data_IF_665942744908
#
_entry.id   IF_665942744908
#
_cell.length_a   1.000
_cell.length_b   1.000
_cell.length_c   1.000
_cell.angle_alpha   90.00
_cell.angle_beta   90.00
_cell.angle_gamma   90.00
#
_symmetry.space_group_name_H-M   'P 1'
#
loop_
_entity.id
_entity.type
_entity.pdbx_description
1 polymer ?
#
# COMPACT_ATOMS: atom_id res chain seq x y z
N UNK A 1 -0.13 -16.14 37.23
CA UNK A 1 0.84 -14.45 37.12
C UNK A 1 0.41 -13.77 35.72
N UNK A 2 -0.60 -12.73 35.86
CA UNK A 2 -0.95 -12.01 34.55
C UNK A 2 0.26 -11.68 33.85
N UNK A 3 -0.06 -11.12 32.82
CA UNK A 3 1.02 -10.39 32.11
C UNK A 3 1.38 -9.43 32.74
N UNK A 4 0.84 -8.25 33.18
CA UNK A 4 0.81 -7.30 33.85
C UNK A 4 2.19 -7.32 34.63
N UNK A 5 1.29 -8.02 35.46
CA UNK A 5 2.28 -8.51 36.58
C UNK A 5 4.01 -8.99 36.47
N UNK A 6 4.01 -9.89 35.63
CA UNK A 6 5.27 -10.29 35.24
C UNK A 6 6.25 -8.89 34.39
N UNK A 7 5.46 -8.11 33.67
CA UNK A 7 6.00 -6.47 33.17
C UNK A 7 6.36 -5.88 34.26
N UNK A 8 5.18 -5.83 35.43
CA UNK A 8 5.51 -4.99 36.41
C UNK A 8 7.32 -5.22 37.53
N UNK A 9 7.19 -6.87 37.48
CA UNK A 9 8.81 -7.73 37.70
C UNK A 9 9.79 -7.17 37.82
N UNK A 10 9.42 -7.05 35.53
CA UNK A 10 10.40 -6.88 34.81
C UNK A 10 11.53 -5.66 35.08
N UNK A 11 10.51 -4.63 35.91
CA UNK A 11 10.88 -3.17 35.78
C UNK A 11 10.04 -2.24 35.15
N UNK A 12 8.77 -2.48 34.57
CA UNK A 12 8.28 -1.77 33.79
C UNK A 12 8.50 -1.40 32.80
N UNK A 13 7.54 0.24 32.06
CA UNK A 13 8.29 0.73 30.35
C UNK A 13 9.33 1.30 30.64
N UNK A 14 10.38 1.19 30.82
CA UNK A 14 12.14 1.79 31.00
C UNK A 14 13.01 1.70 29.26
N UNK A 15 13.41 2.69 29.39
CA UNK A 15 14.32 3.16 28.56
C UNK A 15 15.04 2.11 27.64
N UNK A 16 15.33 0.85 28.50
CA UNK A 16 15.83 -0.42 27.62
C UNK A 16 14.84 -1.14 26.91
N UNK A 17 13.52 -0.90 27.15
CA UNK A 17 12.32 -1.96 26.38
C UNK A 17 11.77 -0.43 25.58
N UNK A 18 12.22 0.87 25.42
CA UNK A 18 11.46 1.61 24.46
C UNK A 18 13.03 1.73 23.13
N UNK A 19 14.77 1.53 23.90
CA UNK A 19 15.52 0.89 22.48
C UNK A 19 15.08 -0.58 22.11
N UNK A 20 14.60 -1.49 22.61
CA UNK A 20 14.07 -2.91 22.34
C UNK A 20 12.74 -2.40 20.88
N UNK A 21 11.86 -1.39 21.45
CA UNK A 21 10.77 -1.60 20.49
C UNK A 21 11.62 -0.64 19.16
N UNK A 22 12.68 0.04 19.28
CA UNK A 22 12.77 1.00 18.17
C UNK A 22 13.56 -0.12 17.18
N UNK A 23 14.56 -0.81 18.13
CA UNK A 23 15.54 -1.48 16.83
C UNK A 23 14.06 -2.57 16.38
N UNK A 24 12.99 -3.46 16.92
CA UNK A 24 11.98 -4.31 16.29
C UNK A 24 11.18 -3.21 15.15
N UNK A 25 11.33 -1.84 15.31
CA UNK A 25 10.76 -1.30 13.84
C UNK A 25 11.39 -0.77 12.97
N UNK A 26 12.59 -0.79 13.26
CA UNK A 26 13.91 -0.78 12.25
C UNK A 26 13.14 -1.55 10.89
N UNK A 27 13.09 -2.97 10.88
CA UNK A 27 13.15 -3.56 10.02
C UNK A 27 11.22 -3.74 8.84
N UNK A 28 10.92 -2.50 9.99
CA UNK A 28 9.18 -1.87 9.30
C UNK A 28 9.51 -1.73 7.93
N UNK A 29 10.38 -0.73 7.81
CA UNK A 29 11.01 0.44 6.85
C UNK A 29 10.82 -0.28 5.50
N UNK A 30 11.15 -1.69 5.43
CA UNK A 30 11.49 -2.51 3.95
C UNK A 30 10.21 -2.45 3.74
N UNK A 31 9.43 -2.78 4.64
CA UNK A 31 7.57 -3.33 3.92
C UNK A 31 7.33 -1.93 2.88
N UNK A 32 6.99 -0.96 3.38
CA UNK A 32 6.35 -0.01 2.28
C UNK A 32 7.21 0.02 0.87
N UNK A 33 8.72 -0.18 1.04
CA UNK A 33 9.12 -0.29 0.29
C UNK A 33 8.83 -0.82 -0.70
N UNK A 34 8.73 -2.47 -0.81
CA UNK A 34 8.44 -3.01 -1.10
C UNK A 34 7.19 -3.10 -1.71
N UNK A 35 5.76 -3.05 -1.04
CA UNK A 35 4.70 -2.75 -1.70
C UNK A 35 4.19 -1.95 -2.29
N UNK A 36 5.26 -0.57 -2.45
CA UNK A 36 4.91 0.58 -3.32
C UNK A 36 6.20 1.13 -4.11
N UNK A 37 6.93 -0.27 -4.39
CA UNK A 37 7.91 -0.70 -5.29
C UNK A 37 7.25 -0.26 -6.79
N UNK A 38 6.34 -0.93 -7.07
CA UNK A 38 5.69 -1.12 -8.45
C UNK A 38 5.70 0.07 -9.22
N UNK A 39 5.54 0.75 -8.23
CA UNK A 39 4.97 2.32 -9.24
C UNK A 39 6.45 3.16 -10.03
N UNK A 40 7.23 2.28 -9.64
CA UNK A 40 8.68 2.80 -10.35
C UNK A 40 9.20 1.75 -11.05
N UNK A 41 8.81 0.61 -11.09
CA UNK A 41 9.20 -0.77 -11.58
C UNK A 41 8.42 -0.52 -12.64
N UNK A 42 6.63 0.05 -12.79
CA UNK A 42 6.05 -0.25 -13.90
C UNK A 42 5.84 1.13 -14.64
N UNK A 43 6.05 1.75 -14.25
CA UNK A 43 5.91 3.11 -14.26
C UNK A 43 6.08 3.05 -16.09
N UNK A 44 5.16 4.10 -16.65
CA UNK A 44 5.09 4.48 -17.89
C UNK A 44 5.47 5.58 -18.39
N UNK A 45 6.86 5.98 -18.88
CA UNK A 45 7.42 7.15 -19.74
C UNK A 45 6.19 7.92 -20.89
N UNK A 46 6.44 8.99 -21.02
CA UNK A 46 5.87 9.63 -21.93
C UNK A 46 6.71 9.36 -23.39
N UNK A 47 5.58 8.64 -24.63
CA UNK A 47 6.42 7.64 -25.40
C UNK A 47 5.67 7.80 -26.38
N UNK A 48 5.76 7.76 -27.39
CA UNK A 48 4.87 8.16 -28.78
C UNK A 48 5.29 7.00 -29.95
N UNK A 49 5.03 6.69 -30.94
CA UNK A 49 4.78 5.49 -32.22
C UNK A 49 6.20 5.39 -32.78
N UNK A 50 6.97 4.69 -32.53
CA UNK A 50 8.17 4.69 -33.43
C UNK A 50 7.61 4.74 -34.75
N UNK A 51 8.70 6.26 -35.26
CA UNK A 51 7.93 6.36 -37.24
C UNK A 51 9.16 6.02 -38.08
N UNK A 52 9.07 5.23 -39.04
CA UNK A 52 10.04 3.99 -39.67
C UNK A 52 10.64 5.67 -40.65
N UNK A 53 11.76 4.81 -40.93
CA UNK A 53 12.86 5.90 -41.56
C UNK A 53 12.00 6.53 -43.04
N UNK A 54 11.74 7.28 -43.29
CA UNK A 54 11.56 7.07 -45.23
C UNK A 54 12.14 8.35 -45.34
N UNK A 55 13.05 8.06 -46.52
CA UNK A 55 13.76 9.52 -48.02
C UNK A 55 12.81 10.71 -47.79
N UNK A 56 11.25 10.83 -47.26
CA UNK A 56 10.97 12.25 -47.26
C UNK A 56 10.93 13.13 -46.00
N UNK A 57 11.49 12.33 -44.86
CA UNK A 57 11.81 12.62 -43.30
C UNK A 57 13.15 13.45 -43.44
N UNK A 58 14.44 13.03 -44.81
CA UNK A 58 15.93 13.45 -44.61
C UNK A 58 15.90 14.86 -44.43
N UNK A 59 15.04 15.86 -45.03
CA UNK A 59 15.42 17.48 -44.97
C UNK A 59 14.34 17.62 -43.54
N UNK A 60 13.50 17.27 -42.84
CA UNK A 60 12.69 17.70 -41.65
C UNK A 60 13.47 17.63 -40.55
N UNK A 61 13.46 18.21 -39.55
CA UNK A 61 13.17 18.36 -38.24
C UNK A 61 12.45 17.34 -37.36
N UNK A 62 12.98 16.40 -36.14
CA UNK A 62 11.99 15.73 -35.54
C UNK A 62 10.81 16.15 -34.68
N UNK A 63 10.73 17.58 -34.62
CA UNK A 63 9.04 18.15 -34.06
C UNK A 63 8.58 18.25 -35.48
N UNK A 64 9.30 18.19 -36.63
CA UNK A 64 7.98 18.53 -37.62
C UNK A 64 7.65 17.08 -38.32
N UNK A 65 8.26 16.27 -38.08
CA UNK A 65 8.22 14.50 -38.21
C UNK A 65 7.08 14.15 -37.46
N UNK A 66 7.04 14.60 -36.25
CA UNK A 66 5.93 13.86 -35.37
C UNK A 66 4.67 15.06 -35.31
N UNK A 67 5.24 16.05 -36.13
CA UNK A 67 3.77 16.95 -36.10
C UNK A 67 2.98 16.13 -37.12
N UNK A 68 3.71 15.90 -38.48
CA UNK A 68 2.76 15.51 -39.56
C UNK A 68 2.55 13.85 -39.21
N UNK A 69 2.51 13.21 -38.58
CA UNK A 69 2.95 11.54 -37.93
C UNK A 69 1.88 11.29 -37.33
N UNK A 70 1.67 11.92 -36.49
CA UNK A 70 1.13 11.98 -34.42
C UNK A 70 -0.22 12.74 -34.43
N UNK A 71 -1.22 12.41 -34.30
CA UNK A 71 -2.33 13.29 -33.94
C UNK A 71 -1.89 14.24 -32.79
N UNK A 72 -2.42 15.36 -32.60
CA UNK A 72 -2.29 16.17 -30.77
C UNK A 72 -3.14 16.02 -30.69
N UNK A 73 -3.41 15.77 -29.14
CA UNK A 73 -4.98 16.24 -28.39
C UNK A 73 -4.95 16.96 -28.14
N UNK A 74 -6.37 17.49 -27.91
CA UNK A 74 -6.66 18.71 -27.37
C UNK A 74 -5.76 19.95 -26.03
N UNK A 75 -4.68 19.14 -25.17
CA UNK A 75 -3.93 19.35 -24.18
C UNK A 75 -2.87 20.10 -25.04
N UNK A 76 -2.95 19.77 -26.43
CA UNK A 76 -1.25 20.08 -27.27
C UNK A 76 -0.69 19.18 -27.30
N UNK A 77 -0.63 18.08 -26.60
CA UNK A 77 0.52 17.12 -26.17
C UNK A 77 -0.02 15.83 -27.61
N UNK A 78 0.69 15.00 -27.75
CA UNK A 78 1.02 13.76 -29.07
C UNK A 78 0.14 12.96 -28.67
N UNK A 79 -0.54 12.18 -29.30
CA UNK A 79 -1.42 10.89 -28.87
C UNK A 79 -0.11 9.94 -28.69
N UNK A 80 -0.46 9.33 -27.29
CA UNK A 80 0.77 8.06 -27.17
C UNK A 80 0.67 6.72 -27.86
N UNK A 81 -0.57 6.53 -28.29
CA UNK A 81 -1.10 5.45 -28.87
C UNK A 81 -1.63 5.25 -30.34
N UNK A 82 -1.52 6.51 -30.63
CA UNK A 82 -2.45 6.62 -32.26
C UNK A 82 -1.00 7.38 -33.21
N UNK A 83 -1.56 7.05 -34.42
CA UNK A 83 -0.47 7.73 -35.56
C UNK A 83 -1.15 7.58 -36.81
N UNK A 84 -0.75 8.83 -37.74
CA UNK A 84 -1.68 8.33 -39.19
C UNK A 84 -0.92 7.32 -39.87
N UNK A 85 -1.78 7.19 -40.74
CA UNK A 85 -1.51 5.91 -41.69
C UNK A 85 -0.74 6.56 -42.98
N UNK A 86 -0.42 8.14 -43.07
CA UNK A 86 0.28 8.18 -43.70
C UNK A 86 0.17 10.43 -43.11
N UNK A 87 1.95 10.40 -43.92
CA UNK A 87 2.21 11.53 -43.01
C UNK A 87 1.48 12.97 -43.55
N UNK A 88 1.30 13.79 -42.80
CA UNK A 88 -0.03 14.75 -43.26
C UNK A 88 0.90 15.74 -43.02
N UNK A 89 1.96 16.21 -44.71
CA UNK A 89 2.88 17.39 -44.96
C UNK A 89 2.01 18.64 -45.26
N UNK A 90 0.50 18.69 -45.13
CA UNK A 90 -0.29 19.84 -45.28
C UNK A 90 -0.12 20.33 -43.89
N UNK A 91 0.10 19.95 -42.66
CA UNK A 91 0.07 20.41 -40.85
C UNK A 91 1.06 21.70 -41.02
N UNK A 92 2.57 20.66 -42.13
CA UNK A 92 3.87 22.11 -42.23
C UNK A 92 3.26 23.28 -42.92
N UNK A 93 2.03 23.64 -43.71
CA UNK A 93 2.00 24.21 -44.89
C UNK A 93 1.16 25.31 -44.41
N UNK A 94 0.56 25.23 -43.60
CA UNK A 94 -0.69 26.06 -42.57
C UNK A 94 -1.81 26.74 -43.47
N UNK A 95 -1.89 25.46 -44.71
CA UNK A 95 -2.81 26.12 -45.65
C UNK A 95 -4.52 25.50 -45.17
N UNK A 96 -5.38 26.02 -45.90
CA UNK A 96 -6.66 25.84 -45.42
C UNK A 96 -7.03 25.04 -46.81
N UNK A 97 -6.89 24.40 -47.49
CA UNK A 97 -6.93 23.55 -48.10
C UNK A 97 -7.33 21.93 -47.66
N UNK A 98 -8.66 21.67 -48.06
CA UNK A 98 -9.33 20.59 -47.71
C UNK A 98 -8.68 19.35 -47.30
N UNK A 99 -8.65 18.78 -46.72
CA UNK A 99 -7.87 17.47 -46.54
C UNK A 99 -8.60 16.34 -47.49
N UNK A 100 -7.37 15.71 -48.08
CA UNK A 100 -7.61 14.87 -48.88
C UNK A 100 -8.26 13.50 -47.32
N UNK A 101 -9.09 13.18 -47.68
CA UNK A 101 -9.92 12.36 -46.81
C UNK A 101 -9.32 11.14 -46.06
N UNK A 102 -8.24 10.25 -46.95
CA UNK A 102 -7.76 9.05 -46.68
C UNK A 102 -6.94 9.14 -45.64
N UNK A 103 -6.41 10.01 -44.60
CA UNK A 103 -5.63 9.55 -43.23
C UNK A 103 -6.35 9.05 -42.65
N UNK A 104 -6.44 7.52 -42.30
CA UNK A 104 -6.97 7.05 -41.01
C UNK A 104 -6.26 6.51 -39.83
N UNK A 105 -6.75 7.19 -38.56
CA UNK A 105 -5.79 7.36 -37.97
C UNK A 105 -6.01 5.96 -37.14
N UNK A 106 -4.91 5.11 -37.17
CA UNK A 106 -4.42 4.12 -36.77
C UNK A 106 -3.50 3.41 -35.16
N UNK A 107 -3.51 2.35 -34.81
CA UNK A 107 -2.52 2.14 -33.82
C UNK A 107 -1.35 1.93 -34.14
N UNK A 108 -0.09 2.09 -33.15
CA UNK A 108 1.15 2.21 -33.70
C UNK A 108 1.68 0.98 -33.98
N UNK A 109 2.45 0.88 -35.33
CA UNK A 109 2.59 -0.73 -36.13
C UNK A 109 3.96 -0.99 -35.79
N UNK A 110 5.08 -0.08 -35.74
CA UNK A 110 6.67 -0.02 -35.50
C UNK A 110 7.24 -0.22 -34.28
N UNK A 111 6.05 -0.46 -33.07
CA UNK A 111 6.28 -0.25 -31.92
C UNK A 111 6.47 1.11 -30.99
N UNK A 112 7.48 1.64 -30.06
CA UNK A 112 7.04 2.78 -29.36
C UNK A 112 8.57 3.24 -29.16
N UNK A 113 9.03 4.69 -28.98
CA UNK A 113 9.73 5.52 -28.76
C UNK A 113 9.40 6.20 -27.08
N UNK A 114 10.49 5.77 -26.42
CA UNK A 114 10.00 6.36 -24.98
C UNK A 114 11.02 7.64 -24.46
N UNK A 115 10.89 8.25 -23.76
CA UNK A 115 11.54 9.68 -22.92
C UNK A 115 12.35 8.85 -22.10
N UNK A 116 13.49 9.10 -21.92
CA UNK A 116 14.90 8.22 -21.11
C UNK A 116 15.11 8.97 -20.24
N UNK A 117 14.72 10.63 -19.86
CA UNK A 117 14.63 11.68 -19.57
C UNK A 117 14.60 11.30 -17.55
N UNK A 118 14.01 10.42 -17.29
CA UNK A 118 13.52 10.36 -16.14
C UNK A 118 13.49 8.78 -15.62
N UNK A 119 13.24 7.49 -16.72
CA UNK A 119 14.20 6.41 -16.39
C UNK A 119 14.92 6.29 -17.41
N UNK A 120 15.69 4.91 -17.31
CA UNK A 120 16.88 4.70 -18.44
C UNK A 120 15.72 3.52 -18.71
N UNK A 121 15.30 2.58 -18.03
CA UNK A 121 14.70 1.50 -18.16
C UNK A 121 13.66 0.99 -17.04
N UNK A 122 12.27 0.52 -17.59
CA UNK A 122 11.27 -0.08 -16.78
C UNK A 122 10.88 -1.06 -17.31
N UNK A 123 9.75 -1.95 -16.38
CA UNK A 123 8.73 -3.34 -17.16
C UNK A 123 8.30 -2.47 -17.97
N UNK A 124 7.54 -1.80 -18.21
CA UNK A 124 6.55 -0.83 -19.38
C UNK A 124 7.51 -0.77 -20.27
N UNK A 125 8.63 -0.45 -20.49
CA UNK A 125 9.74 0.13 -21.61
C UNK A 125 10.59 -1.35 -22.06
N UNK A 126 10.12 -2.44 -21.31
CA UNK A 126 11.67 -3.36 -21.62
C UNK A 126 10.59 -3.83 -22.52
N UNK A 127 9.07 -4.36 -21.98
CA UNK A 127 8.14 -5.40 -22.24
C UNK A 127 6.77 -4.92 -23.56
N UNK A 128 7.69 -3.31 -24.10
CA UNK A 128 6.01 -2.92 -24.33
C UNK A 128 4.70 -3.20 -24.39
N UNK A 129 4.60 -3.06 -22.91
CA UNK A 129 3.23 -3.13 -22.21
C UNK A 129 2.37 -1.75 -21.70
N UNK A 130 1.99 -1.30 -22.99
CA UNK A 130 1.62 -0.22 -22.85
C UNK A 130 0.47 0.23 -24.21
N UNK A 131 -0.69 0.75 -24.47
CA UNK A 131 -1.55 0.99 -24.96
C UNK A 131 -2.54 0.17 -24.76
N UNK A 132 -2.88 -1.27 -25.57
CA UNK A 132 -3.61 -2.76 -25.88
C UNK A 132 -2.93 -3.22 -24.29
N UNK A 133 -2.02 -2.95 -23.84
CA UNK A 133 -1.35 -4.17 -23.10
C UNK A 133 -0.89 -3.21 -22.22
N UNK A 134 -1.75 -2.23 -21.63
CA UNK A 134 -1.83 -1.52 -20.33
C UNK A 134 -2.53 -2.29 -19.56
N UNK A 135 -3.33 -3.28 -19.73
CA UNK A 135 -3.76 -4.31 -18.93
C UNK A 135 -3.10 -4.86 -18.02
N UNK A 136 -2.14 -5.87 -18.28
CA UNK A 136 -0.66 -6.28 -18.20
C UNK A 136 0.16 -5.24 -16.68
N UNK A 137 0.49 -4.54 -17.25
CA UNK A 137 1.33 -3.52 -16.73
C UNK A 137 0.37 -3.62 -15.03
N UNK A 138 -0.84 -3.22 -15.70
CA UNK A 138 -1.69 -3.16 -13.79
C UNK A 138 -1.76 -4.31 -13.10
N UNK A 139 -2.08 -5.51 -14.03
CA UNK A 139 -1.45 -6.89 -13.39
C UNK A 139 -1.13 -7.39 -12.92
N UNK A 140 0.12 -6.95 -12.84
CA UNK A 140 1.30 -7.17 -12.08
C UNK A 140 1.56 -7.01 -10.64
N UNK A 141 0.82 -5.02 -10.29
CA UNK A 141 0.62 -4.72 -9.34
C UNK A 141 -0.38 -5.77 -8.37
N UNK A 142 -1.28 -6.05 -9.18
CA UNK A 142 -2.00 -7.58 -8.80
C UNK A 142 -2.05 -8.95 -8.29
N UNK A 143 -0.90 -9.64 -9.38
CA UNK A 143 0.09 -10.08 -9.03
C UNK A 143 0.53 -10.13 -7.90
N UNK A 144 1.30 -9.37 -7.82
CA UNK A 144 2.14 -8.80 -6.29
C UNK A 144 0.94 -9.48 -5.00
N UNK A 145 -0.03 -8.33 -5.00
CA UNK A 145 -0.71 -8.74 -3.89
C UNK A 145 -1.12 -9.93 -3.48
N UNK A 146 -1.51 -10.42 -4.56
CA UNK A 146 -1.95 -12.24 -4.67
C UNK A 146 -1.05 -12.80 -4.30
N UNK A 147 0.49 -12.88 -4.66
CA UNK A 147 1.82 -13.27 -4.47
C UNK A 147 1.93 -13.17 -2.44
N UNK A 148 1.54 -11.99 -2.05
CA UNK A 148 1.84 -11.46 -0.62
C UNK A 148 0.59 -12.22 0.12
N UNK A 149 -0.75 -12.60 -0.47
CA UNK A 149 -1.73 -13.22 0.30
C UNK A 149 -1.35 -14.61 0.52
N UNK A 150 -0.98 -15.24 -0.47
CA UNK A 150 -0.93 -16.74 -1.02
C UNK A 150 0.34 -17.13 -0.04
N UNK A 151 1.14 -16.33 0.33
CA UNK A 151 2.49 -16.01 0.65
C UNK A 151 2.08 -16.55 2.18
N UNK A 152 1.42 -15.15 2.64
CA UNK A 152 0.35 -15.16 3.98
C UNK A 152 0.07 -16.48 4.99
N UNK A 153 -1.02 -16.81 3.90
CA UNK A 153 -1.45 -18.27 3.72
C UNK A 153 -0.36 -19.32 4.32
N UNK A 154 0.29 -19.55 3.79
CA UNK A 154 1.13 -20.93 3.12
C UNK A 154 2.39 -20.81 4.58
N UNK A 155 2.92 -19.86 4.76
CA UNK A 155 3.84 -19.40 5.41
C UNK A 155 3.05 -19.40 6.80
N UNK A 156 1.61 -18.87 7.69
CA UNK A 156 1.16 -19.15 8.70
C UNK A 156 0.70 -20.73 8.97
N UNK A 157 0.17 -21.02 7.95
CA UNK A 157 0.15 -22.70 8.17
C UNK A 157 1.13 -23.72 8.47
N UNK A 158 2.17 -23.02 8.03
CA UNK A 158 3.75 -23.39 8.37
C UNK A 158 4.25 -23.35 9.46
N UNK A 159 3.97 -21.84 9.86
CA UNK A 159 4.29 -21.30 11.22
C UNK A 159 3.99 -22.26 12.12
N UNK A 160 2.72 -22.18 11.84
CA UNK A 160 2.07 -22.97 13.05
C UNK A 160 1.60 -24.74 13.19
N UNK A 161 2.09 -25.25 12.01
CA UNK A 161 2.56 -26.84 12.00
C UNK A 161 4.27 -27.02 12.20
N UNK A 162 4.97 -26.18 11.97
CA UNK A 162 6.18 -26.05 12.60
C UNK A 162 6.55 -25.19 13.72
N UNK A 163 5.88 -25.28 14.84
CA UNK A 163 6.02 -24.64 15.66
C UNK A 163 7.72 -25.34 16.29
N UNK A 164 8.39 -24.15 16.71
CA UNK A 164 9.71 -24.40 17.79
C UNK A 164 9.88 -25.64 19.02
N UNK A 165 8.71 -26.05 19.07
CA UNK A 165 8.69 -27.18 20.20
C UNK A 165 8.62 -28.94 19.71
N UNK A 166 8.91 -28.93 18.70
CA UNK A 166 9.65 -30.22 18.05
C UNK A 166 11.79 -30.08 17.16
N UNK A 167 12.29 -30.60 18.09
CA UNK A 167 13.56 -30.66 17.59
C UNK A 167 13.74 -31.83 16.69
N UNK A 168 13.86 -31.10 15.23
CA UNK A 168 14.32 -32.01 14.31
C UNK A 168 16.02 -32.03 14.39
N UNK A 169 16.84 -33.00 14.49
CA UNK A 169 18.06 -32.98 14.17
C UNK A 169 18.04 -33.03 12.59
N UNK A 170 18.65 -31.83 12.04
CA UNK A 170 19.11 -31.37 10.85
C UNK A 170 18.56 -29.94 10.95
N UNK A 171 19.61 -28.73 10.13
CA UNK A 171 19.63 -27.45 9.75
C UNK A 171 18.69 -27.34 8.93
N UNK A 172 17.48 -26.68 9.41
CA UNK A 172 16.19 -26.39 8.54
C UNK A 172 16.40 -24.49 8.67
N UNK A 173 16.61 -23.38 7.93
CA UNK A 173 16.57 -21.91 8.72
C UNK A 173 14.87 -21.56 9.22
N UNK A 174 14.63 -21.62 10.42
CA UNK A 174 13.45 -20.73 11.01
C UNK A 174 12.92 -20.28 9.81
N UNK A 175 11.29 -20.17 10.10
CA UNK A 175 10.43 -19.56 9.43
C UNK A 175 10.10 -17.99 9.19
N UNK A 176 10.00 -17.52 8.25
CA UNK A 176 10.58 -15.97 8.51
C UNK A 176 10.12 -15.24 9.52
N UNK A 177 10.60 -14.43 10.62
CA UNK A 177 10.57 -14.50 11.96
C UNK A 177 10.12 -13.08 11.10
N UNK A 178 9.84 -12.44 10.49
CA UNK A 178 9.41 -10.88 9.89
C UNK A 178 7.65 -10.33 10.40
N UNK A 179 7.29 -11.75 10.03
CA UNK A 179 5.78 -11.80 10.19
C UNK A 179 5.11 -12.03 11.31
N UNK A 180 6.44 -12.74 12.62
CA UNK A 180 5.57 -12.43 13.99
C UNK A 180 6.20 -11.36 14.50
N UNK A 181 7.46 -10.68 13.89
CA UNK A 181 7.52 -9.22 14.77
C UNK A 181 6.28 -8.16 14.44
N UNK A 182 5.52 -8.63 13.19
CA UNK A 182 4.12 -7.61 13.13
C UNK A 182 3.07 -7.70 14.72
N UNK A 183 3.08 -8.46 15.30
CA UNK A 183 2.04 -9.10 16.50
C UNK A 183 3.06 -8.31 17.45
N UNK A 184 4.07 -8.98 17.76
CA UNK A 184 5.00 -8.82 18.98
C UNK A 184 5.13 -7.76 19.10
N UNK A 185 5.03 -6.59 18.12
CA UNK A 185 5.51 -5.47 18.61
C UNK A 185 5.11 -4.95 19.65
N UNK A 186 3.39 -5.31 19.32
CA UNK A 186 1.88 -4.40 20.11
C UNK A 186 1.97 -5.32 21.38
N UNK A 187 2.42 -6.64 21.62
CA UNK A 187 1.97 -7.82 22.28
C UNK A 187 3.07 -7.88 23.61
N UNK A 188 3.97 -6.73 23.12
CA UNK A 188 5.08 -6.67 24.12
C UNK A 188 5.17 -5.14 25.19
N UNK A 189 3.66 -4.38 24.80
CA UNK A 189 3.99 -3.65 25.07
C UNK A 189 2.08 -3.47 26.11
N UNK A 190 2.15 -3.08 27.35
CA UNK A 190 1.11 -2.93 28.39
C UNK A 190 0.39 -1.72 27.80
N UNK A 191 -1.02 -2.38 28.06
CA UNK A 191 -2.24 -1.76 27.79
C UNK A 191 -2.00 -0.06 27.34
N UNK A 192 -1.78 0.29 28.41
CA UNK A 192 -1.61 1.86 28.53
C UNK A 192 -0.87 2.12 27.61
N UNK A 193 0.54 1.53 26.74
CA UNK A 193 1.24 1.89 25.54
C UNK A 193 1.43 1.47 24.44
N UNK A 194 0.34 0.69 24.26
CA UNK A 194 -0.06 0.05 23.05
C UNK A 194 -0.25 0.78 21.69
N UNK A 195 -0.92 2.16 22.40
CA UNK A 195 -1.26 3.13 20.99
C UNK A 195 -0.26 3.96 20.95
N UNK A 196 0.77 4.42 21.49
CA UNK A 196 2.18 4.77 21.35
C UNK A 196 2.93 3.82 20.17
N UNK A 197 3.11 2.37 21.08
CA UNK A 197 3.61 1.40 20.06
C UNK A 197 3.19 1.23 18.24
N UNK A 198 1.90 1.17 18.17
CA UNK A 198 1.52 1.09 17.52
C UNK A 198 1.85 2.00 16.45
N UNK A 199 1.78 3.22 16.66
CA UNK A 199 1.75 4.69 15.79
C UNK A 199 3.54 4.45 15.89
N UNK A 200 3.95 4.61 16.63
CA UNK A 200 5.43 4.04 16.64
C UNK A 200 5.76 3.35 14.98
N UNK A 201 5.48 2.65 15.17
CA UNK A 201 5.61 1.06 14.53
C UNK A 201 5.04 1.57 12.98
N UNK A 202 4.04 2.46 12.56
CA UNK A 202 3.63 3.12 11.81
C UNK A 202 4.30 3.79 11.14
N UNK A 203 5.06 4.77 12.15
CA UNK A 203 5.84 6.31 11.33
C UNK A 203 7.02 5.41 10.40
N UNK A 204 7.32 4.58 10.95
CA UNK A 204 9.04 3.45 10.00
C UNK A 204 7.97 3.66 8.46
N UNK A 205 6.66 2.95 8.80
CA UNK A 205 5.97 2.74 7.54
C UNK A 205 5.87 3.74 6.88
N UNK A 206 6.23 5.20 6.97
CA UNK A 206 6.19 6.68 6.28
C UNK A 206 7.53 6.74 6.17
N UNK A 207 8.62 7.03 7.43
CA UNK A 207 10.04 6.99 6.72
C UNK A 207 10.43 5.82 5.97
N UNK A 208 9.95 4.66 5.48
CA UNK A 208 10.21 3.72 4.19
C UNK A 208 9.66 3.88 2.95
N UNK A 209 8.46 5.21 2.83
CA UNK A 209 7.79 5.73 1.62
C UNK A 209 8.79 6.68 1.34
N UNK A 210 9.12 7.89 1.95
CA UNK A 210 10.02 8.50 1.50
C UNK A 210 11.40 8.22 1.46
N UNK A 211 11.75 6.92 1.73
CA UNK A 211 13.09 6.94 1.18
C UNK A 211 13.59 6.18 0.29
N UNK A 212 12.17 5.25 -0.08
CA UNK A 212 11.98 4.81 -1.58
C UNK A 212 11.87 5.80 -2.72
N UNK A 213 11.31 7.05 -2.44
CA UNK A 213 11.16 8.12 -3.11
C UNK A 213 12.59 8.39 -3.89
N UNK A 214 13.29 8.30 -2.44
CA UNK A 214 14.82 8.52 -2.74
C UNK A 214 15.53 7.63 -3.43
N UNK A 215 15.50 6.22 -2.98
CA UNK A 215 16.06 5.77 -3.64
C UNK A 215 16.19 5.73 -5.37
N UNK A 216 14.57 5.34 -5.24
CA UNK A 216 14.10 5.12 -7.41
C UNK A 216 14.64 6.41 -7.55
N UNK A 217 15.35 7.79 -7.20
CA UNK A 217 15.63 8.77 -7.77
C UNK A 217 16.59 8.60 -8.21
N UNK A 218 17.88 8.21 -7.42
CA UNK A 218 18.98 7.52 -7.37
C UNK A 218 19.62 6.32 -8.31
N UNK A 219 18.61 5.58 -8.17
CA UNK A 219 18.77 4.21 -9.33
C UNK A 219 17.41 4.50 -10.30
N UNK A 220 17.96 4.80 -11.62
CA UNK A 220 17.18 5.06 -12.83
C UNK A 220 16.69 3.66 -13.55
N UNK A 221 17.39 1.95 -13.16
CA UNK A 221 17.28 0.91 -13.91
C UNK A 221 16.37 -0.01 -13.09
N UNK A 222 15.63 -0.08 -12.97
CA UNK A 222 14.58 -0.74 -12.39
C UNK A 222 15.22 -2.31 -11.90
N UNK A 223 15.80 -2.83 -12.44
CA UNK A 223 16.84 -3.94 -11.91
C UNK A 223 17.72 -3.96 -10.95
N UNK A 224 18.54 -2.94 -10.68
CA UNK A 224 19.27 -2.54 -9.84
C UNK A 224 18.66 -1.80 -8.75
N UNK A 225 16.87 -1.20 -9.07
CA UNK A 225 16.18 -0.61 -7.90
C UNK A 225 15.50 -1.68 -7.03
N UNK A 226 15.10 -2.82 -7.67
CA UNK A 226 14.75 -3.68 -7.06
C UNK A 226 15.71 -4.53 -6.47
N UNK A 227 16.81 -4.80 -6.80
CA UNK A 227 18.45 -4.85 -5.88
C UNK A 227 18.55 -3.99 -4.87
N UNK A 228 18.75 -2.91 -4.94
CA UNK A 228 18.41 -1.76 -4.17
C UNK A 228 17.47 -2.03 -2.54
N UNK A 229 16.20 -2.58 -3.08
CA UNK A 229 15.17 -2.65 -2.30
C UNK A 229 15.32 -3.73 -1.33
N UNK A 230 15.54 -4.98 -2.17
CA UNK A 230 15.40 -6.17 -1.56
C UNK A 230 16.92 -6.43 -0.62
N UNK A 231 17.71 -5.49 -1.50
CA UNK A 231 19.11 -5.80 -0.35
C UNK A 231 19.36 -6.02 1.09
N UNK A 232 18.49 -4.48 1.39
CA UNK A 232 18.39 -4.70 2.67
C UNK A 232 17.53 -5.63 3.87
N UNK A 233 16.85 -6.12 3.18
CA UNK A 233 16.01 -7.30 3.91
C UNK A 233 16.76 -8.32 4.06
N UNK A 234 17.40 -9.01 3.12
CA UNK A 234 18.44 -9.91 2.67
C UNK A 234 19.75 -9.97 4.03
N UNK A 235 20.27 -8.31 4.17
CA UNK A 235 21.36 -7.95 4.93
C UNK A 235 20.77 -8.24 6.32
N UNK A 236 19.26 -7.74 6.53
CA UNK A 236 18.83 -8.01 7.83
C UNK A 236 18.69 -9.51 8.29
N UNK A 237 18.17 -9.82 7.42
CA UNK A 237 17.75 -11.34 7.71
C UNK A 237 19.03 -12.03 8.18
N UNK A 238 20.05 -12.01 7.38
CA UNK A 238 21.56 -12.39 7.58
C UNK A 238 21.92 -12.45 8.92
N UNK A 239 21.93 -11.16 8.93
CA UNK A 239 22.56 -10.14 10.70
C UNK A 239 21.29 -10.57 11.86
N UNK A 240 20.41 -11.18 11.56
CA UNK A 240 19.55 -11.38 12.67
C UNK A 240 20.10 -13.54 12.93
N UNK A 241 20.21 -13.95 11.64
CA UNK A 241 20.76 -15.42 11.86
C UNK A 241 22.03 -15.39 12.32
N UNK A 242 23.06 -14.07 12.26
CA UNK A 242 23.92 -14.30 12.89
C UNK A 242 24.07 -14.25 14.06
N UNK A 243 23.04 -14.19 15.09
CA UNK A 243 23.12 -13.82 16.24
C UNK A 243 23.82 -12.31 16.93
N UNK A 244 23.63 -11.26 15.95
CA UNK A 244 24.33 -10.45 16.35
C UNK A 244 22.95 -9.21 16.86
N UNK A 245 21.93 -9.43 16.83
CA UNK A 245 21.11 -8.45 17.47
C UNK A 245 20.67 -9.19 18.70
N UNK A 246 20.15 -8.60 20.10
CA UNK A 246 19.82 -8.99 21.16
C UNK A 246 18.33 -9.71 21.27
N UNK A 247 18.30 -10.42 19.72
CA UNK A 247 16.54 -11.35 19.73
C UNK A 247 17.17 -12.61 20.11
N UNK A 248 18.35 -13.07 20.35
CA UNK A 248 18.53 -14.31 20.73
C UNK A 248 17.84 -14.48 22.63
N UNK A 249 18.31 -13.34 23.32
CA UNK A 249 17.69 -13.61 24.82
C UNK A 249 15.79 -12.99 24.66
N UNK A 250 15.21 -12.12 23.60
CA UNK A 250 14.24 -11.74 23.39
C UNK A 250 13.60 -13.13 23.27
N UNK A 251 13.97 -14.59 22.06
CA UNK A 251 13.60 -15.66 22.01
C UNK A 251 13.37 -16.39 23.39
N UNK A 252 14.11 -16.25 24.30
CA UNK A 252 13.82 -17.26 25.52
C UNK A 252 13.39 -16.61 26.08
N UNK A 253 12.46 -15.37 26.20
CA UNK A 253 11.50 -14.76 26.82
C UNK A 253 9.70 -14.75 26.21
N UNK A 254 10.38 -15.38 24.54
CA UNK A 254 9.19 -15.66 24.11
C UNK A 254 8.92 -17.11 24.04
N UNK A 255 10.03 -17.89 24.48
CA UNK A 255 9.72 -18.90 24.89
C UNK A 255 9.30 -19.68 26.38
N UNK A 256 9.05 -18.78 27.31
CA UNK A 256 8.98 -18.50 28.92
C UNK A 256 7.58 -18.43 28.32
N UNK A 257 6.52 -17.17 28.02
CA UNK A 257 5.45 -16.75 27.38
C UNK A 257 4.36 -18.01 26.80
N UNK A 258 5.02 -18.62 26.07
CA UNK A 258 4.66 -19.36 25.08
C UNK A 258 4.25 -20.54 25.67
N UNK A 259 4.90 -21.24 26.97
CA UNK A 259 4.67 -22.08 27.90
C UNK A 259 3.40 -21.89 28.81
N UNK A 260 2.87 -20.88 28.45
CA UNK A 260 1.44 -20.10 29.52
C UNK A 260 0.33 -21.17 28.76
N UNK A 261 0.25 -21.45 27.25
CA UNK A 261 -0.59 -21.96 26.62
C UNK A 261 -1.41 -22.90 27.21
N UNK A 262 -2.51 -23.11 27.36
CA UNK A 262 -3.43 -24.43 27.87
C UNK A 262 -3.23 -25.08 26.64
N UNK A 263 -2.96 -26.55 26.78
CA UNK A 263 -2.89 -27.14 25.57
C UNK A 263 -4.58 -27.99 25.47
N UNK A 264 -5.29 -27.45 24.16
CA UNK A 264 -7.25 -27.63 24.28
C UNK A 264 -7.87 -26.94 23.18
N UNK A 265 -7.77 -26.39 22.37
CA UNK A 265 -8.33 -25.89 21.32
C UNK A 265 -7.77 -24.94 19.73
N UNK A 266 -7.27 -25.76 19.21
CA UNK A 266 -7.19 -25.02 17.76
C UNK A 266 -8.18 -24.23 17.92
N UNK A 267 -8.47 -22.88 17.79
CA UNK A 267 -9.34 -22.16 17.20
C UNK A 267 -8.93 -21.93 15.67
N UNK A 268 -10.33 -22.42 14.64
CA UNK A 268 -9.98 -22.57 12.74
C UNK A 268 -10.56 -21.14 12.85
N UNK A 269 -10.59 -20.08 11.42
CA UNK A 269 -11.38 -19.13 11.21
C UNK A 269 -12.86 -19.02 11.10
N UNK A 270 -13.14 -20.22 11.09
CA UNK A 270 -14.73 -20.39 10.82
C UNK A 270 -15.34 -19.89 12.94
N UNK A 271 -14.59 -19.99 13.67
CA UNK A 271 -14.83 -19.34 14.98
C UNK A 271 -15.13 -18.48 15.38
N UNK A 272 -14.49 -17.30 13.78
CA UNK A 272 -14.85 -15.88 13.91
C UNK A 272 -16.32 -15.61 13.76
N UNK A 273 -16.70 -16.83 12.95
CA UNK A 273 -18.52 -15.94 12.27
C UNK A 273 -19.37 -16.98 13.11
N UNK A 274 -19.02 -17.73 14.12
CA UNK A 274 -19.86 -18.99 14.76
C UNK A 274 -20.86 -17.77 15.58
N UNK A 275 -20.80 -17.01 16.40
CA UNK A 275 -21.41 -15.75 17.16
C UNK A 275 -21.88 -14.77 16.28
N UNK A 276 -23.29 -14.45 16.89
CA UNK A 276 -23.77 -13.51 16.14
C UNK A 276 -23.13 -11.82 16.28
N UNK A 277 -22.62 -11.90 17.96
CA UNK A 277 -22.07 -10.60 17.90
C UNK A 277 -20.58 -10.54 17.02
N UNK A 278 -19.87 -11.55 17.46
CA UNK A 278 -18.45 -11.59 16.72
C UNK A 278 -18.56 -11.82 14.62
N UNK A 279 -19.44 -12.50 14.54
CA UNK A 279 -19.94 -11.90 12.83
C UNK A 279 -20.08 -10.79 12.38
N UNK A 280 -20.81 -10.30 13.20
CA UNK A 280 -21.40 -8.34 13.44
C UNK A 280 -19.76 -7.24 13.65
N UNK A 281 -19.26 -7.90 14.52
CA UNK A 281 -17.64 -7.40 14.42
C UNK A 281 -16.79 -7.83 13.08
N UNK A 282 -16.83 -9.17 13.07
CA UNK A 282 -16.32 -9.39 11.82
C UNK A 282 -16.23 -8.70 10.37
N UNK A 283 -17.85 -9.02 9.93
CA UNK A 283 -18.10 -8.21 8.90
C UNK A 283 -17.63 -7.17 8.69
N UNK A 284 -18.15 -6.37 9.62
CA UNK A 284 -17.59 -4.79 10.02
C UNK A 284 -16.22 -4.34 10.02
N UNK A 285 -15.36 -5.38 10.48
CA UNK A 285 -14.26 -5.04 10.38
C UNK A 285 -13.40 -5.67 8.86
N UNK A 286 -13.90 -6.38 8.47
CA UNK A 286 -13.49 -6.76 7.21
C UNK A 286 -14.33 -5.26 6.34
N UNK A 287 -15.03 -5.34 6.23
CA UNK A 287 -15.53 -4.01 5.50
C UNK A 287 -14.77 -2.79 5.59
N UNK A 288 -14.51 -2.50 7.11
CA UNK A 288 -13.50 -1.21 6.84
C UNK A 288 -12.19 -1.04 6.74
N UNK A 289 -12.16 -2.81 6.49
CA UNK A 289 -10.39 -2.66 6.05
C UNK A 289 -10.13 -2.41 4.21
N UNK A 290 -11.53 -2.24 3.62
CA UNK A 290 -11.45 -1.21 2.12
C UNK A 290 -11.19 -0.20 2.47
N UNK A 291 -10.62 0.63 3.38
CA UNK A 291 -9.56 1.52 3.18
C UNK A 291 -8.61 1.23 2.49
N UNK A 292 -7.65 0.13 2.37
CA UNK A 292 -6.17 -0.50 1.85
C UNK A 292 -6.80 -0.24 0.40
N UNK A 293 -7.69 -0.65 0.11
CA UNK A 293 -8.47 -0.28 -1.62
C UNK A 293 -8.29 1.21 -2.01
N UNK A 294 -8.57 2.55 -1.29
CA UNK A 294 -8.51 3.75 -1.55
C UNK A 294 -6.94 3.98 -1.00
N UNK A 295 -6.35 3.62 -0.22
CA UNK A 295 -5.11 3.84 0.34
C UNK A 295 -4.16 3.56 -1.02
N UNK A 296 -4.34 2.17 -1.38
CA UNK A 296 -3.78 1.99 -2.45
C UNK A 296 -3.75 2.48 -3.72
N UNK A 297 -5.37 2.77 -4.45
CA UNK A 297 -5.53 3.66 -5.32
C UNK A 297 -5.05 4.96 -5.23
N UNK A 298 -4.64 5.37 -4.37
CA UNK A 298 -4.26 6.62 -3.71
C UNK A 298 -2.79 6.98 -4.26
N UNK A 299 -2.28 5.34 -3.40
CA UNK A 299 -0.53 5.62 -3.43
C UNK A 299 -0.03 5.32 -5.28
N UNK A 300 -0.74 4.59 -5.63
CA UNK A 300 -0.35 4.13 -7.06
C UNK A 300 -0.97 5.05 -8.30
N UNK A 301 -1.75 6.06 -7.88
CA UNK A 301 -1.74 7.11 -9.27
C UNK A 301 -0.91 8.67 -8.69
N UNK A 302 0.17 7.69 -8.77
CA UNK A 302 1.01 9.60 -8.75
C UNK A 302 1.42 10.13 -9.55
N UNK A 303 0.94 10.04 -11.07
CA UNK A 303 0.82 11.10 -12.39
C UNK A 303 -0.26 11.73 -12.57
N UNK A 304 -1.28 11.14 -11.91
CA UNK A 304 -2.36 11.84 -11.63
C UNK A 304 -2.56 13.23 -11.28
N UNK A 305 -1.21 14.15 -10.32
CA UNK A 305 -1.31 15.04 -9.56
C UNK A 305 -0.52 16.33 -10.67
N UNK A 306 -0.05 16.07 -12.23
CA UNK A 306 0.85 16.82 -12.51
C UNK A 306 2.56 17.22 -12.06
N UNK A 307 2.52 16.39 -10.74
CA UNK A 307 3.64 16.62 -10.17
C UNK A 307 4.89 15.79 -10.80
N UNK A 308 6.58 15.89 -10.73
CA UNK A 308 7.60 14.49 -10.78
C UNK A 308 6.68 13.76 -9.96
N UNK A 309 7.17 12.54 -10.16
CA UNK A 309 6.67 11.30 -9.64
C UNK A 309 7.06 11.25 -8.31
N UNK A 310 8.34 11.44 -8.11
CA UNK A 310 9.79 11.16 -7.28
C UNK A 310 8.59 12.40 -6.15
N UNK A 311 8.73 13.71 -6.65
CA UNK A 311 8.35 14.56 -5.54
C UNK A 311 6.89 14.11 -4.73
N UNK A 312 6.05 12.90 -5.87
CA UNK A 312 4.83 12.96 -5.49
C UNK A 312 4.58 11.97 -4.74
N UNK A 313 5.45 10.78 -4.49
CA UNK A 313 5.86 9.98 -3.95
C UNK A 313 6.18 10.89 -1.94
N UNK A 314 7.73 11.24 -2.53
CA UNK A 314 8.24 11.91 -1.42
C UNK A 314 7.27 13.04 -0.65
N UNK A 315 6.22 13.63 -1.05
CA UNK A 315 5.18 14.47 -0.70
C UNK A 315 4.21 13.61 0.11
N UNK A 316 3.63 12.39 -0.49
CA UNK A 316 2.57 11.37 0.44
C UNK A 316 2.95 11.25 1.20
N UNK A 317 4.78 10.62 1.40
CA UNK A 317 5.39 10.12 2.96
C UNK A 317 5.69 10.96 3.63
N UNK A 318 6.19 12.19 3.84
CA UNK A 318 5.66 13.50 4.33
C UNK A 318 4.60 13.74 4.89
N UNK A 319 3.77 13.89 4.48
CA UNK A 319 2.15 13.76 4.95
C UNK A 319 1.64 12.99 6.01
N UNK A 320 2.21 11.65 5.54
CA UNK A 320 1.69 10.45 6.49
C UNK A 320 1.94 10.95 7.99
N UNK A 321 3.03 11.44 8.55
CA UNK A 321 3.66 11.56 9.86
C UNK A 321 2.74 12.70 10.61
N UNK A 322 2.61 13.81 10.37
CA UNK A 322 1.61 14.36 10.89
C UNK A 322 0.42 14.53 11.37
N UNK A 323 -0.20 13.43 10.04
CA UNK A 323 -1.26 12.33 9.85
C UNK A 323 -1.16 11.73 11.40
N UNK A 324 -0.43 10.91 11.55
CA UNK A 324 -0.02 10.27 12.40
C UNK A 324 -0.35 10.81 13.92
N UNK A 325 0.10 11.50 13.82
CA UNK A 325 0.49 12.11 15.41
C UNK A 325 -0.90 13.45 15.37
N UNK A 326 -1.10 13.64 14.53
CA UNK A 326 -2.74 14.30 14.61
C UNK A 326 -3.55 13.13 15.46
N UNK A 327 -3.48 11.90 14.60
CA UNK A 327 -4.39 10.91 14.89
C UNK A 327 -4.01 9.85 16.49
N UNK A 328 -3.06 10.21 16.72
CA UNK A 328 -2.43 9.51 18.08
C UNK A 328 -3.21 10.66 19.04
N UNK A 329 -3.97 11.70 18.93
CA UNK A 329 -4.28 12.35 20.24
C UNK A 329 -5.82 12.36 19.59
N UNK A 330 -6.41 12.21 18.70
CA UNK A 330 -7.74 12.05 18.27
C UNK A 330 -8.35 10.83 19.09
N UNK A 331 -7.24 9.78 18.74
CA UNK A 331 -7.85 8.21 19.61
C UNK A 331 -7.98 8.09 20.79
N UNK A 332 -6.86 9.03 21.49
CA UNK A 332 -7.24 8.98 22.79
C UNK A 332 -8.04 9.95 23.75
N UNK A 333 -8.37 10.89 22.85
CA UNK A 333 -9.09 11.45 23.24
C UNK A 333 -11.10 11.90 22.73
N UNK A 334 -11.22 11.25 21.64
CA UNK A 334 -12.34 10.73 21.27
C UNK A 334 -12.94 9.88 21.24
N UNK A 335 -11.71 8.90 20.96
CA UNK A 335 -12.18 7.40 20.81
C UNK A 335 -12.02 6.61 19.48
N UNK A 336 -11.94 5.37 19.58
CA UNK A 336 -11.09 4.41 18.11
C UNK A 336 -12.26 4.78 17.20
N UNK A 337 -13.74 4.31 17.43
CA UNK A 337 -15.00 4.38 16.64
C UNK A 337 -14.96 5.87 15.67
N UNK A 338 -14.77 6.87 16.79
CA UNK A 338 -15.48 8.05 15.70
C UNK A 338 -14.10 8.39 15.03
N UNK A 339 -12.59 7.89 15.85
CA UNK A 339 -11.49 8.75 14.40
C UNK A 339 -11.67 7.72 13.23
N UNK A 340 -11.83 6.48 13.14
CA UNK A 340 -11.79 5.88 12.61
C UNK A 340 -12.82 6.18 11.02
N UNK A 341 -14.30 6.55 12.04
CA UNK A 341 -15.31 6.89 10.59
C UNK A 341 -15.29 8.14 10.10
N UNK A 342 -14.89 9.37 11.28
CA UNK A 342 -14.59 10.47 10.44
C UNK A 342 -12.98 10.72 9.18
N UNK A 343 -11.90 9.34 10.30
CA UNK A 343 -11.03 9.71 9.06
C UNK A 343 -11.34 9.30 8.04
N UNK A 344 -12.22 8.15 7.61
CA UNK A 344 -12.48 7.51 6.27
C UNK A 344 -13.22 8.05 5.57
N UNK A 345 -14.84 9.14 5.89
CA UNK A 345 -15.14 9.87 5.34
C UNK A 345 -14.75 11.21 5.04
N UNK A 346 -14.03 11.89 5.63
CA UNK A 346 -12.86 12.88 5.56
C UNK A 346 -12.27 12.49 3.91
N UNK A 347 -11.26 11.21 3.85
CA UNK A 347 -10.72 10.57 2.62
C UNK A 347 -11.90 10.76 1.53
N UNK A 348 -12.93 10.04 1.67
CA UNK A 348 -13.77 10.18 0.35
C UNK A 348 -13.95 11.21 0.07
N UNK A 349 -14.38 12.33 1.29
CA UNK A 349 -14.58 13.62 0.75
C UNK A 349 -13.89 14.57 -0.43
N UNK A 350 -12.25 14.27 0.44
CA UNK A 350 -11.10 15.02 0.03
C UNK A 350 -10.75 14.23 -1.83
N UNK A 351 -11.44 13.18 -1.73
CA UNK A 351 -11.29 12.19 -3.38
C UNK A 351 -12.22 12.85 -3.97
N UNK A 352 -13.39 12.80 -3.77
CA UNK A 352 -14.57 13.72 -4.23
C UNK A 352 -14.44 14.97 -4.17
N UNK A 353 -13.85 15.88 -3.72
CA UNK A 353 -13.37 17.31 -3.85
C UNK A 353 -12.13 17.28 -4.89
N UNK A 354 -11.11 16.36 -5.09
CA UNK A 354 -10.21 16.41 -6.17
C UNK A 354 -11.22 16.51 -7.71
N UNK A 355 -11.95 15.20 -7.63
CA UNK A 355 -12.79 14.59 -8.79
C UNK A 355 -13.39 16.43 -9.50
N UNK A 356 -13.95 17.15 -8.65
CA UNK A 356 -14.83 18.14 -8.97
C UNK A 356 -14.11 19.14 -9.44
N UNK A 357 -12.78 19.45 -9.08
CA UNK A 357 -11.93 20.58 -9.08
C UNK A 357 -11.36 20.34 -10.58
N UNK A 358 -11.50 21.68 -11.66
CA UNK A 358 -10.87 21.46 -12.97
C UNK A 358 -9.65 21.34 -12.79
N UNK A 359 -8.82 20.82 -14.10
CA UNK A 359 -7.65 20.99 -14.09
C UNK A 359 -6.59 21.84 -14.45
N UNK A 360 -7.52 23.30 -14.28
CA UNK A 360 -6.57 24.58 -14.39
C UNK A 360 -6.05 24.88 -13.39
N UNK A 361 -6.90 24.45 -12.11
CA UNK A 361 -6.18 24.80 -10.70
C UNK A 361 -4.81 23.30 -10.44
N UNK A 362 -3.91 24.18 -10.98
CA UNK A 362 -2.92 23.20 -11.14
C UNK A 362 -2.03 23.12 -9.57
N UNK A 363 -2.65 24.31 -8.47
CA UNK A 363 -1.41 24.18 -7.02
C UNK A 363 -2.92 23.65 -5.98
N UNK A 364 -3.96 23.76 -6.55
CA UNK A 364 -4.98 23.15 -5.86
C UNK A 364 -5.46 21.94 -5.28
N UNK A 365 -5.43 21.58 -6.51
CA UNK A 365 -5.46 19.61 -7.09
C UNK A 365 -4.81 18.61 -5.72
N UNK A 366 -3.24 19.13 -6.55
CA UNK A 366 -2.60 18.04 -5.41
C UNK A 366 -2.52 18.25 -3.83
N UNK A 367 -2.84 19.88 -3.25
CA UNK A 367 -2.57 20.16 -2.04
C UNK A 367 -4.03 18.62 -1.29
N UNK A 368 -5.07 18.90 -2.10
CA UNK A 368 -6.18 18.49 -1.45
C UNK A 368 -6.23 16.95 -1.60
N UNK A 369 -5.64 16.17 -2.42
CA UNK A 369 -4.80 15.25 -2.35
C UNK A 369 -4.17 14.45 -1.52
N UNK A 370 -2.98 15.53 -1.42
CA UNK A 370 -2.18 15.01 -0.59
C UNK A 370 -2.36 15.03 0.98
N UNK A 371 -3.48 15.75 0.78
CA UNK A 371 -4.55 15.89 2.77
C UNK A 371 -5.43 14.61 2.86
N UNK A 372 -6.00 14.15 1.64
CA UNK A 372 -7.07 12.57 1.21
C UNK A 372 -6.52 11.67 2.14
N UNK A 373 -4.84 11.67 1.57
CA UNK A 373 -3.88 10.97 1.37
C UNK A 373 -3.21 10.31 3.18
N UNK A 374 -3.26 11.63 3.74
CA UNK A 374 -3.04 11.91 4.90
C UNK A 374 -4.25 11.60 5.86
N UNK A 375 -5.53 11.55 5.43
CA UNK A 375 -6.55 10.80 6.17
C UNK A 375 -6.75 9.57 6.13
N UNK A 376 -6.65 9.01 5.22
CA UNK A 376 -7.15 7.48 4.04
C UNK A 376 -5.55 6.82 5.05
N UNK A 377 -4.15 7.34 5.61
CA UNK A 377 -3.19 6.95 6.31
C UNK A 377 -3.23 6.44 7.90
N UNK A 378 -3.98 7.59 8.23
CA UNK A 378 -4.69 7.94 9.47
C UNK A 378 -5.51 6.97 10.33
N UNK A 379 -6.37 6.52 9.08
CA UNK A 379 -7.58 5.48 9.00
C UNK A 379 -7.10 4.01 8.94
N UNK A 380 -5.41 3.60 7.93
CA UNK A 380 -4.81 2.84 7.95
C UNK A 380 -4.20 2.53 9.15
N UNK A 381 -4.11 3.08 10.04
CA UNK A 381 -3.00 3.17 11.00
C UNK A 381 -4.14 2.72 12.24
N UNK A 382 -4.99 3.83 12.11
CA UNK A 382 -6.45 3.64 12.97
C UNK A 382 -6.80 2.18 13.26
N UNK A 383 -7.04 1.77 12.06
CA UNK A 383 -7.48 0.34 11.75
C UNK A 383 -7.11 -1.14 12.42
N UNK A 384 -5.69 -1.20 12.23
CA UNK A 384 -4.74 -2.23 12.68
C UNK A 384 -4.99 -1.90 14.51
N UNK A 385 -4.82 -0.87 15.12
CA UNK A 385 -5.14 -1.23 16.43
C UNK A 385 -6.50 -1.24 17.12
N UNK A 386 -7.56 -1.01 16.28
CA UNK A 386 -9.10 -1.03 16.39
C UNK A 386 -9.03 -2.60 16.73
N UNK A 387 -8.36 -3.05 15.59
CA UNK A 387 -9.27 -4.70 15.52
C UNK A 387 -8.18 -5.47 16.47
N UNK A 388 -6.89 -5.08 17.10
CA UNK A 388 -6.89 -5.44 17.55
C UNK A 388 -7.04 -5.40 19.37
N UNK A 389 -7.80 -4.35 19.32
CA UNK A 389 -8.61 -4.31 20.51
C UNK A 389 -9.97 -4.97 20.95
N UNK A 390 -10.23 -5.21 19.54
CA UNK A 390 -12.01 -5.84 18.97
C UNK A 390 -12.04 -6.90 19.12
N UNK A 391 -10.79 -7.72 18.92
CA UNK A 391 -10.87 -9.25 19.17
C UNK A 391 -10.03 -9.96 20.53
N UNK A 392 -10.77 -11.05 20.93
CA UNK A 392 -10.57 -11.20 21.91
C UNK A 392 -8.97 -12.33 21.86
N UNK A 393 -8.72 -12.07 22.57
CA UNK A 393 -6.98 -12.40 23.07
C UNK A 393 -6.94 -13.81 22.80
N UNK A 394 -7.46 -14.86 22.62
CA UNK A 394 -7.98 -16.23 21.96
C UNK A 394 -7.56 -16.03 20.32
N UNK A 395 -8.50 -15.41 19.90
CA UNK A 395 -9.05 -15.23 18.46
C UNK A 395 -8.16 -14.26 17.82
N UNK A 396 -7.45 -13.25 18.60
CA UNK A 396 -6.79 -12.55 18.30
C UNK A 396 -6.05 -12.41 16.72
N UNK A 397 -5.42 -13.26 16.74
CA UNK A 397 -4.68 -13.56 15.73
C UNK A 397 -5.02 -14.28 14.11
N UNK A 398 -6.43 -14.76 14.82
CA UNK A 398 -7.08 -15.12 13.97
C UNK A 398 -7.98 -13.86 13.06
N UNK A 399 -8.58 -13.25 13.94
CA UNK A 399 -8.92 -11.78 13.37
C UNK A 399 -8.38 -10.59 12.49
N UNK A 400 -6.70 -10.63 13.18
CA UNK A 400 -6.09 -10.00 11.81
C UNK A 400 -5.77 -10.49 11.31
N UNK A 401 -5.40 -11.79 11.22
CA UNK A 401 -4.85 -12.77 9.90
C UNK A 401 -6.32 -12.23 8.61
N UNK A 402 -7.28 -12.09 9.06
CA UNK A 402 -8.83 -12.32 8.16
C UNK A 402 -8.55 -10.87 7.59
N UNK A 403 -8.80 -9.92 9.13
CA UNK A 403 -8.45 -8.63 7.87
C UNK A 403 -7.62 -7.86 6.84
N UNK A 404 -6.37 -8.40 7.46
CA UNK A 404 -5.74 -8.57 6.79
C UNK A 404 -5.57 -9.18 5.63
N UNK A 405 -5.87 -10.59 5.01
CA UNK A 405 -7.00 -10.93 4.22
C UNK A 405 -7.22 -9.94 3.03
N UNK A 406 -8.52 -9.52 3.59
CA UNK A 406 -9.68 -8.90 2.91
C UNK A 406 -8.61 -7.25 2.36
N UNK A 407 -7.63 -7.07 3.48
CA UNK A 407 -6.96 -5.14 2.88
C UNK A 407 -6.03 -6.15 1.82
N UNK A 408 -5.13 -6.65 1.93
CA UNK A 408 -4.45 -7.04 0.86
C UNK A 408 -5.52 -7.75 -0.64
N UNK A 409 -6.67 -8.28 -0.51
CA UNK A 409 -7.88 -7.76 -1.21
C UNK A 409 -8.04 -7.01 -1.86
N UNK A 410 -8.13 -5.87 -1.08
CA UNK A 410 -8.57 -4.19 -1.47
C UNK A 410 -7.19 -4.16 -2.12
N UNK A 411 -6.20 -4.18 -2.18
CA UNK A 411 -4.55 -3.53 -2.12
C UNK A 411 -4.77 -4.30 -3.88
N UNK A 412 -5.08 -5.65 -3.78
CA UNK A 412 -5.15 -6.37 -5.49
C UNK A 412 -6.01 -5.98 -6.20
N UNK A 413 -7.26 -5.33 -5.74
CA UNK A 413 -8.46 -4.68 -7.00
C UNK A 413 -8.30 -3.10 -6.82
N UNK A 414 -7.33 -2.73 -6.09
CA UNK A 414 -6.84 -1.03 -6.88
C UNK A 414 -6.70 -0.88 -7.84
N UNK A 415 -5.06 -1.31 -8.18
CA UNK A 415 -4.82 -0.84 -9.47
C UNK A 415 -5.67 -1.31 -10.54
N UNK A 416 -6.07 -2.74 -10.72
CA UNK A 416 -7.29 -3.08 -11.25
C UNK A 416 -8.28 -1.61 -11.97
N UNK A 417 -8.88 -0.84 -11.23
CA UNK A 417 -9.53 -0.06 -10.80
C UNK A 417 -9.22 0.90 -12.15
N UNK A 418 -8.08 1.11 -12.23
CA UNK A 418 -7.32 2.50 -13.32
C UNK A 418 -7.62 1.70 -14.65
N UNK A 419 -7.85 0.74 -15.01
CA UNK A 419 -8.26 -0.16 -16.02
C UNK A 419 -9.62 0.94 -16.58
N UNK A 420 -10.86 1.02 -15.62
CA UNK A 420 -11.74 1.63 -15.77
C UNK A 420 -11.86 2.90 -16.19
N UNK A 421 -11.13 3.85 -16.62
CA UNK A 421 -10.51 5.13 -17.04
C UNK A 421 -11.26 5.43 -18.38
N UNK A 422 -10.56 4.10 -19.10
CA UNK A 422 -11.02 4.12 -20.03
C UNK A 422 -12.81 4.32 -20.63
N UNK A 423 -13.79 3.75 -19.97
CA UNK A 423 -15.03 3.96 -19.86
C UNK A 423 -15.33 5.51 -19.53
N UNK A 424 -15.10 5.89 -17.89
CA UNK A 424 -15.51 7.10 -17.67
C UNK A 424 -13.69 7.68 -17.04
N UNK A 425 -13.38 8.80 -17.30
CA UNK A 425 -12.44 9.38 -16.86
C UNK A 425 -11.76 9.15 -15.32
N UNK A 426 -13.56 10.20 -14.84
CA UNK A 426 -13.38 9.69 -13.40
C UNK A 426 -13.84 8.84 -12.57
N UNK A 427 -14.13 7.87 -13.08
CA UNK A 427 -14.91 6.53 -12.70
C UNK A 427 -13.40 6.12 -11.76
N UNK A 428 -12.47 5.25 -11.79
CA UNK A 428 -11.60 5.08 -10.85
C UNK A 428 -12.16 6.02 -9.05
N UNK A 429 -11.96 7.35 -9.24
CA UNK A 429 -11.49 8.40 -8.84
C UNK A 429 -13.21 8.32 -7.29
N UNK A 430 -13.81 8.61 -8.35
CA UNK A 430 -15.54 7.90 -7.97
C UNK A 430 -15.85 6.67 -7.21
N UNK A 431 -15.45 5.40 -7.47
CA UNK A 431 -15.34 4.36 -6.96
C UNK A 431 -14.57 4.21 -5.98
N UNK A 432 -13.24 4.68 -5.48
CA UNK A 432 -12.18 5.08 -4.44
C UNK A 432 -13.10 6.00 -3.47
N UNK A 433 -13.88 6.90 -3.84
CA UNK A 433 -14.74 7.84 -3.09
C UNK A 433 -15.78 7.16 -2.59
N UNK A 434 -16.38 6.37 -3.05
CA UNK A 434 -17.57 5.23 -2.86
C UNK A 434 -17.12 4.44 -1.79
N UNK A 435 -16.46 4.01 -2.28
CA UNK A 435 -15.87 2.41 -0.87
C UNK A 435 -15.15 3.40 0.35
N UNK A 436 -14.64 4.90 0.15
CA UNK A 436 -14.37 4.88 1.21
C UNK A 436 -15.56 5.47 2.28
N UNK A 437 -16.63 5.89 1.58
CA UNK A 437 -17.28 6.54 2.44
C UNK A 437 -18.89 5.52 3.08
N UNK A 438 -18.86 4.80 2.17
CA UNK A 438 -19.39 2.87 2.71
C UNK A 438 -18.94 2.59 3.61
N UNK A 439 -17.09 2.69 3.53
CA UNK A 439 -16.15 1.96 4.94
C UNK A 439 -15.93 2.98 6.19
N UNK A 440 -16.34 4.00 5.95
CA UNK A 440 -16.63 5.29 6.81
C UNK A 440 -17.77 5.17 7.89
N UNK A 441 -18.57 4.83 7.17
CA UNK A 441 -19.91 4.38 7.29
C UNK A 441 -20.11 3.43 8.39
N UNK A 442 -19.59 1.89 8.03
CA UNK A 442 -19.99 0.92 8.25
C UNK A 442 -19.16 0.92 9.98
N UNK A 443 -17.82 1.99 9.64
CA UNK A 443 -17.11 2.54 11.39
C UNK A 443 -18.28 2.79 12.17
N UNK A 444 -19.59 3.01 12.15
CA UNK A 444 -20.01 3.34 13.00
C UNK A 444 -20.96 2.50 14.05
N UNK A 445 -20.81 1.50 12.93
CA UNK A 445 -21.72 0.06 13.42
C UNK A 445 -20.55 -0.96 14.55
N UNK A 446 -19.55 -0.28 14.56
CA UNK A 446 -18.61 -1.26 15.33
C UNK A 446 -18.69 -0.67 16.61
N UNK A 447 -18.16 -1.31 18.16
CA UNK A 447 -18.26 -0.76 19.31
C UNK A 447 -17.22 -0.01 19.66
N UNK A 448 -17.28 0.58 20.56
CA UNK A 448 -16.22 1.73 20.63
C UNK A 448 -15.56 1.16 22.29
N UNK A 449 -13.84 1.11 22.12
CA UNK A 449 -12.95 0.91 22.66
C UNK A 449 -12.06 1.20 23.95
N UNK A 450 -12.75 2.41 23.78
CA UNK A 450 -12.00 3.89 24.55
C UNK A 450 -12.16 3.38 26.43
N UNK A 451 -10.93 3.06 27.10
CA UNK A 451 -10.95 2.69 28.35
C UNK A 451 -12.02 1.49 28.84
N UNK A 452 -12.40 0.50 27.67
CA UNK A 452 -12.67 -0.49 28.18
C UNK A 452 -11.43 -1.58 27.91
N UNK A 453 -11.66 -2.30 29.39
CA UNK A 453 -11.02 -3.81 29.25
C UNK A 453 -11.03 -4.97 28.17
N UNK A 454 -9.79 -5.23 27.63
CA UNK A 454 -9.70 -5.93 26.54
C UNK A 454 -10.20 -7.62 26.93
N UNK A 455 -11.41 -8.13 26.04
CA UNK A 455 -11.94 -9.35 26.26
C UNK A 455 -11.07 -10.16 25.88
N UNK A 456 -11.05 -11.03 27.01
CA UNK A 456 -9.89 -12.51 27.25
C UNK A 456 -11.08 -13.71 26.41
N UNK A 457 -12.42 -13.75 26.58
CA UNK A 457 -13.01 -14.68 25.97
C UNK A 457 -13.80 -14.39 24.84
N UNK A 458 -14.59 -15.39 24.44
CA UNK A 458 -15.66 -15.17 23.65
C UNK A 458 -16.65 -14.74 24.06
N UNK A 459 -16.81 -15.50 25.90
CA UNK A 459 -18.34 -15.04 26.63
C UNK A 459 -18.12 -13.23 27.05
N UNK A 460 -17.09 -12.85 27.12
CA UNK A 460 -16.71 -11.54 27.60
C UNK A 460 -17.51 -10.49 26.37
N UNK A 461 -17.37 -11.02 25.05
CA UNK A 461 -17.78 -9.95 24.28
C UNK A 461 -19.39 -9.98 24.35
N UNK A 462 -19.53 -11.37 24.22
CA UNK A 462 -21.22 -11.74 24.60
C UNK A 462 -22.31 -10.68 25.24
N UNK A 463 -21.68 -11.11 26.63
CA UNK A 463 -21.80 -10.12 28.09
C UNK A 463 -21.73 -9.03 27.80
N UNK A 464 -21.32 -8.15 27.25
CA UNK A 464 -20.69 -6.60 26.95
C UNK A 464 -22.16 -6.03 26.23
N UNK A 465 -22.73 -6.65 25.43
CA UNK A 465 -23.30 -6.33 24.01
C UNK A 465 -24.68 -6.42 24.40
#
# INVERSE_FOLDING_TARGET
>A
MKFEDLLLEIGGFGRFQIFILFILCLPRINLPMHFLLHNFLAATPSHHCAIPHQEAFVNLTMEEVLLISIPQEPDGTYSSCEMFSQPQFHLLLNSSLQPENNSIIQHCQHGWVYDHSQFTSTISTQWDLVCEQRGLNQATATFFFIGVTMGAVIFGYLSDRFDPCRPLPGEVPCVPAERCLLLAGMEWVDIQHRTFSGILTSIFWSIGNMLLAMVAYLVREWHWLLVAVTGPCLLTRWLVGMGLFPSFHLSQALRRMSTNKKPGQSYSYISLFRTPVLRKISLCSGAVFGVAFSYYGMSMNLTGFGLNMYLSQFLLGIVEIPAKMIMYVLVNRVGRRQSQAWALILTGLSIGANVIIPKTFTSLRPVVAIMGKGFSEAAFTTVFLYTSELYPTILRQNGMGYTSFVARLGGALAPLVFLLDEVWRSLPEVMYCGVAVCCGSVAFLLPETLNVRLPEGIEDIEKAQ
#
